data_IF_586749690330
#
_entry.id   IF_586749690330
#
_cell.length_a   1.000
_cell.length_b   1.000
_cell.length_c   1.000
_cell.angle_alpha   90.00
_cell.angle_beta   90.00
_cell.angle_gamma   90.00
#
_symmetry.space_group_name_H-M   'P 1'
#
loop_
_entity.id
_entity.type
_entity.pdbx_description
1 polymer ?
#
# COMPACT_ATOMS: atom_id res chain seq x y z
N UNK A 1 -18.46 6.55 0.46
CA UNK A 1 -19.23 7.14 -0.17
C UNK A 1 -19.75 8.71 0.46
N UNK A 2 -19.39 9.98 -0.03
CA UNK A 2 -19.56 11.16 0.37
C UNK A 2 -20.87 11.23 0.78
N UNK A 3 -21.77 10.87 0.46
CA UNK A 3 -23.08 11.27 0.53
C UNK A 3 -23.63 10.26 1.90
N UNK A 4 -23.95 10.55 3.08
CA UNK A 4 -24.30 10.16 4.25
C UNK A 4 -25.52 8.94 3.73
N UNK A 5 -26.16 7.75 4.14
CA UNK A 5 -26.66 6.53 3.37
C UNK A 5 -28.33 6.89 4.77
N UNK A 6 -27.89 7.34 5.52
CA UNK A 6 -29.44 7.76 6.42
C UNK A 6 -29.86 9.24 6.61
N UNK A 7 -29.50 10.06 5.09
CA UNK A 7 -30.12 11.27 4.84
C UNK A 7 -31.50 11.07 3.95
N UNK A 8 -32.58 11.78 4.33
CA UNK A 8 -33.56 11.67 3.67
C UNK A 8 -33.46 12.18 2.20
N UNK A 9 -34.28 12.01 1.60
CA UNK A 9 -34.64 12.85 -0.42
C UNK A 9 -34.78 14.52 -0.06
N UNK A 10 -35.09 14.59 1.17
CA UNK A 10 -35.27 16.14 1.42
C UNK A 10 -33.85 16.61 1.66
N UNK A 11 -33.45 16.34 2.73
CA UNK A 11 -32.32 16.70 3.24
C UNK A 11 -30.95 16.44 2.00
N UNK A 12 -31.02 15.18 1.33
CA UNK A 12 -30.07 15.39 0.53
C UNK A 12 -29.92 16.62 -0.61
N UNK A 13 -31.23 17.23 -0.88
CA UNK A 13 -31.01 18.63 -1.62
C UNK A 13 -30.15 19.25 -1.37
N UNK A 14 -30.00 19.36 0.17
CA UNK A 14 -28.56 20.59 0.59
C UNK A 14 -27.23 20.18 0.44
N UNK A 15 -27.00 18.63 0.01
CA UNK A 15 -25.67 18.65 -0.56
C UNK A 15 -25.62 19.06 -1.63
N UNK A 16 -24.77 19.72 -1.90
CA UNK A 16 -24.36 20.42 -3.25
C UNK A 16 -23.08 20.25 -3.77
N UNK A 17 -22.20 19.33 -3.51
CA UNK A 17 -21.10 18.71 -3.64
C UNK A 17 -20.03 18.33 -2.57
N UNK A 18 -18.82 17.64 -3.22
CA UNK A 18 -17.75 17.35 -2.27
C UNK A 18 -16.60 18.46 -2.63
N UNK A 19 -16.00 18.43 -1.41
CA UNK A 19 -14.39 19.08 -1.91
C UNK A 19 -13.45 18.34 -0.70
N UNK A 20 -11.89 18.36 -1.19
CA UNK A 20 -11.14 17.86 -0.59
C UNK A 20 -10.21 19.11 -0.16
N UNK A 21 -9.26 18.87 1.09
CA UNK A 21 -8.73 20.68 1.34
C UNK A 21 -7.22 20.05 1.28
N UNK A 22 -6.23 20.70 0.57
CA UNK A 22 -5.05 20.47 0.69
C UNK A 22 -4.53 21.60 1.20
N UNK A 23 -4.28 21.54 2.98
CA UNK A 23 -3.67 22.18 3.81
C UNK A 23 -1.87 22.53 3.60
N UNK A 24 -1.38 24.17 3.38
CA UNK A 24 -0.14 24.36 2.77
C UNK A 24 0.82 24.14 3.89
N UNK A 25 0.72 24.69 5.33
CA UNK A 25 1.74 24.69 5.83
C UNK A 25 2.94 24.11 6.38
N UNK A 26 2.74 23.01 5.54
CA UNK A 26 3.69 22.60 5.39
C UNK A 26 4.28 21.61 4.16
N UNK A 27 3.73 22.50 2.94
CA UNK A 27 4.09 22.04 1.69
C UNK A 27 4.78 23.52 1.08
N UNK A 28 6.34 23.54 0.45
CA UNK A 28 6.99 24.72 0.23
C UNK A 28 6.79 25.34 -0.89
N UNK A 29 6.50 24.21 -1.74
CA UNK A 29 6.70 24.68 -3.53
C UNK A 29 5.74 23.96 -4.03
N UNK A 30 5.16 24.44 -4.89
CA UNK A 30 4.12 23.46 -6.45
C UNK A 30 4.32 22.75 -6.60
N UNK A 31 5.78 21.87 -6.92
CA UNK A 31 5.94 20.77 -7.52
C UNK A 31 5.62 19.66 -5.69
N UNK A 32 5.66 20.17 -4.56
CA UNK A 32 5.00 19.46 -3.66
C UNK A 32 3.71 19.31 -3.44
N UNK A 33 2.81 20.66 -4.07
CA UNK A 33 1.18 20.71 -4.38
C UNK A 33 1.21 19.13 -5.61
N UNK A 34 1.53 19.30 -6.55
CA UNK A 34 1.37 18.46 -7.31
C UNK A 34 1.53 16.97 -6.93
N UNK A 35 2.99 16.75 -5.62
CA UNK A 35 2.56 15.18 -5.35
C UNK A 35 1.95 15.11 -4.31
N UNK A 36 1.27 15.93 -3.63
CA UNK A 36 0.42 15.72 -2.80
C UNK A 36 -1.40 15.78 -3.26
N UNK A 37 -1.61 16.62 -4.54
CA UNK A 37 -3.07 16.36 -5.30
C UNK A 37 -2.48 14.93 -6.35
N UNK A 38 -1.94 14.86 -6.78
CA UNK A 38 -1.88 13.35 -7.66
C UNK A 38 -1.40 12.56 -7.86
N UNK A 39 -1.90 11.08 -7.74
CA UNK A 39 -3.42 11.52 -8.38
C UNK A 39 -4.05 11.28 -7.61
N UNK A 40 -4.54 11.69 -6.20
CA UNK A 40 -5.28 11.62 -5.54
C UNK A 40 -6.61 12.68 -6.02
N UNK A 41 -6.48 13.37 -6.38
CA UNK A 41 -7.69 14.65 -6.73
C UNK A 41 -8.38 13.38 -8.51
N UNK A 42 -7.49 12.58 -9.16
CA UNK A 42 -8.74 11.72 -10.14
C UNK A 42 -9.46 10.98 -8.92
N UNK A 43 -8.75 10.18 -7.84
CA UNK A 43 -10.10 9.16 -7.40
C UNK A 43 -10.97 10.66 -6.72
N UNK A 44 -10.90 11.44 -6.23
CA UNK A 44 -11.46 12.57 -5.79
C UNK A 44 -13.13 13.24 -7.25
N UNK A 45 -12.58 12.69 -8.13
CA UNK A 45 -13.08 13.19 -9.47
C UNK A 45 -13.98 12.02 -9.47
N UNK A 46 -13.51 10.70 -9.87
CA UNK A 46 -14.23 9.74 -10.02
C UNK A 46 -15.09 9.13 -8.85
N UNK A 47 -15.21 9.76 -7.80
CA UNK A 47 -16.23 10.04 -6.75
C UNK A 47 -17.68 10.85 -6.84
N UNK A 48 -17.13 11.66 -7.36
CA UNK A 48 -17.83 12.90 -7.60
C UNK A 48 -18.83 12.80 -9.33
N UNK A 49 -18.03 12.44 -10.10
CA UNK A 49 -18.66 11.89 -11.66
C UNK A 49 -19.02 10.87 -12.24
N UNK A 50 -19.13 9.72 -11.10
CA UNK A 50 -19.63 8.23 -11.36
C UNK A 50 -20.78 8.34 -10.16
N UNK A 51 -21.61 7.70 -10.79
CA UNK A 51 -22.86 7.26 -10.00
C UNK A 51 -22.63 6.09 -9.14
N UNK A 52 -23.45 6.47 -7.54
CA UNK A 52 -23.01 5.74 -6.76
C UNK A 52 -23.32 3.77 -7.36
N UNK A 53 -23.94 3.46 -7.80
CA UNK A 53 -24.20 2.26 -8.28
C UNK A 53 -23.17 1.63 -9.71
N UNK A 54 -22.74 2.56 -9.91
CA UNK A 54 -21.84 2.13 -10.71
C UNK A 54 -20.15 2.49 -10.64
N UNK A 55 -19.83 3.16 -9.23
CA UNK A 55 -18.94 2.78 -8.05
C UNK A 55 -17.50 1.63 -8.56
N UNK A 56 -16.43 1.65 -9.20
CA UNK A 56 -15.97 0.51 -9.41
C UNK A 56 -14.44 0.53 -9.12
N UNK A 57 -14.09 0.76 -8.13
CA UNK A 57 -12.42 0.52 -7.62
C UNK A 57 -11.30 0.09 -8.58
N UNK A 58 -11.19 -1.18 -8.62
CA UNK A 58 -10.89 -1.70 -9.28
C UNK A 58 -10.84 -1.64 -11.01
N UNK A 59 -11.95 -1.27 -11.37
CA UNK A 59 -11.94 -0.26 -13.15
C UNK A 59 -10.98 0.71 -12.32
N UNK A 60 -11.03 1.82 -11.60
CA UNK A 60 -10.79 3.44 -11.79
C UNK A 60 -9.16 2.80 -11.89
N UNK A 61 -8.76 1.86 -10.64
CA UNK A 61 -7.39 1.38 -10.97
C UNK A 61 -6.97 0.65 -11.92
N UNK A 62 -7.41 0.31 -13.27
CA UNK A 62 -7.31 -0.07 -14.25
C UNK A 62 -7.26 0.89 -15.36
N UNK A 63 -7.61 2.54 -15.18
CA UNK A 63 -7.42 3.28 -16.14
C UNK A 63 -6.95 4.76 -15.10
N UNK A 64 -6.11 4.30 -14.20
CA UNK A 64 -4.87 5.29 -13.53
C UNK A 64 -3.72 5.63 -14.24
N UNK A 65 -3.19 4.28 -14.98
CA UNK A 65 -1.88 4.05 -15.50
C UNK A 65 -1.88 5.04 -17.05
N UNK A 66 -3.41 5.41 -17.73
CA UNK A 66 -3.35 6.23 -18.31
C UNK A 66 -3.51 7.36 -18.46
N UNK A 67 -3.86 8.12 -17.17
CA UNK A 67 -3.99 9.40 -16.39
C UNK A 67 -2.44 9.40 -16.37
N UNK A 68 -1.44 9.02 -15.45
CA UNK A 68 -0.05 9.15 -15.37
C UNK A 68 0.06 9.14 -16.43
N UNK A 69 0.10 8.39 -17.92
CA UNK A 69 0.73 9.02 -19.05
C UNK A 69 0.32 9.98 -19.36
N UNK A 70 -0.16 10.80 -18.86
CA UNK A 70 -0.53 12.25 -18.77
C UNK A 70 0.61 13.24 -18.36
N UNK A 71 0.77 12.66 -16.97
CA UNK A 71 0.78 13.66 -16.21
C UNK A 71 2.70 13.33 -16.57
N UNK A 72 2.87 12.08 -17.17
CA UNK A 72 4.41 12.45 -17.54
C UNK A 72 4.54 13.21 -18.83
N UNK A 73 3.58 13.21 -19.42
CA UNK A 73 3.73 14.21 -20.81
C UNK A 73 4.33 15.63 -20.79
N UNK A 74 2.82 15.79 -19.57
CA UNK A 74 3.28 17.24 -19.26
C UNK A 74 4.31 17.45 -17.73
N UNK A 75 5.12 16.71 -17.40
CA UNK A 75 6.21 16.45 -16.69
C UNK A 75 5.42 17.07 -14.97
N UNK A 76 4.45 16.56 -14.42
CA UNK A 76 3.91 16.93 -13.33
C UNK A 76 4.56 15.76 -12.13
N UNK A 77 4.79 16.37 -10.93
CA UNK A 77 5.04 15.66 -10.09
C UNK A 77 4.29 15.13 -9.50
N UNK A 78 3.28 13.86 -9.68
CA UNK A 78 2.79 13.16 -9.27
C UNK A 78 3.50 11.96 -7.94
N UNK A 79 2.78 11.66 -7.19
CA UNK A 79 3.19 10.85 -6.04
C UNK A 79 2.90 8.91 -7.38
N UNK A 80 4.54 8.95 -7.48
CA UNK A 80 4.74 7.87 -7.99
C UNK A 80 4.25 6.42 -7.30
N UNK A 81 4.71 6.55 -5.72
CA UNK A 81 4.64 5.32 -4.96
C UNK A 81 3.17 5.03 -5.08
N UNK A 82 2.25 5.47 -5.49
CA UNK A 82 1.02 4.62 -6.27
C UNK A 82 1.16 3.24 -6.93
N UNK A 83 2.51 3.22 -7.28
CA UNK A 83 3.01 2.08 -8.46
C UNK A 83 3.87 1.35 -7.68
N UNK A 84 4.13 1.63 -6.19
CA UNK A 84 5.37 0.57 -5.65
C UNK A 84 5.00 -0.35 -5.57
N UNK A 85 5.46 -1.78 -4.87
CA UNK A 85 5.36 -2.78 -4.90
C UNK A 85 4.35 -3.11 -3.30
N UNK A 86 2.89 -3.40 -3.06
CA UNK A 86 2.38 -4.34 -2.43
C UNK A 86 3.30 -5.56 -1.67
N UNK A 87 4.22 -5.62 -0.91
CA UNK A 87 4.08 -6.59 -0.47
C UNK A 87 3.28 -7.33 0.84
N UNK A 88 2.46 -8.14 1.09
CA UNK A 88 1.94 -8.60 1.98
C UNK A 88 2.15 -9.93 2.50
N UNK A 89 3.28 -9.62 3.92
CA UNK A 89 3.75 -11.35 4.97
C UNK A 89 2.64 -11.26 5.90
N UNK A 90 2.44 -12.92 5.56
CA UNK A 90 1.69 -13.84 6.14
C UNK A 90 2.44 -14.92 6.96
N UNK A 91 2.24 -14.95 8.44
CA UNK A 91 2.66 -15.85 8.78
C UNK A 91 2.04 -17.38 8.65
N UNK A 92 2.47 -18.72 8.44
CA UNK A 92 2.39 -19.57 8.29
C UNK A 92 2.92 -20.68 9.14
N UNK A 93 2.19 -20.51 10.10
CA UNK A 93 2.50 -21.64 11.29
C UNK A 93 2.54 -22.96 10.70
N UNK A 94 1.60 -23.45 10.14
CA UNK A 94 1.48 -24.76 9.75
C UNK A 94 2.69 -25.30 8.97
N UNK A 95 3.37 -24.39 7.73
CA UNK A 95 4.39 -24.54 7.36
C UNK A 95 5.14 -24.43 7.82
N UNK A 96 5.32 -23.32 8.96
CA UNK A 96 6.75 -22.86 9.61
C UNK A 96 7.22 -22.36 8.73
N UNK A 97 6.29 -20.70 7.84
CA UNK A 97 6.90 -20.39 6.25
C UNK A 97 5.96 -18.78 6.80
N UNK A 98 7.05 -18.00 6.31
CA UNK A 98 6.35 -16.61 6.53
C UNK A 98 6.02 -16.52 4.71
N UNK A 99 4.74 -16.32 4.10
CA UNK A 99 4.18 -16.11 2.82
C UNK A 99 4.25 -14.89 3.05
N UNK A 100 4.75 -14.73 1.28
CA UNK A 100 5.11 -12.93 0.88
C UNK A 100 4.51 -12.93 -0.53
N UNK A 101 3.40 -12.24 -0.45
CA UNK A 101 2.35 -12.41 -1.85
C UNK A 101 2.60 -10.68 -2.30
N UNK A 102 3.16 -10.64 -3.19
CA UNK A 102 3.31 -9.09 -4.05
C UNK A 102 2.63 -8.78 -5.02
N UNK A 103 1.76 -7.84 -5.12
CA UNK A 103 1.18 -6.97 -6.12
C UNK A 103 1.21 -5.88 -6.63
N UNK A 104 1.18 -5.23 -7.90
CA UNK A 104 1.19 -3.94 -8.37
C UNK A 104 -0.42 -3.55 -8.78
N UNK A 105 -0.22 -2.05 -8.57
CA UNK A 105 -1.76 -1.56 -8.73
C UNK A 105 -1.92 -1.97 -10.31
N UNK A 106 -1.00 -1.74 -11.31
CA UNK A 106 -1.18 -1.74 -12.98
C UNK A 106 -0.80 -3.44 -13.26
N UNK A 107 -0.30 -4.41 -12.36
CA UNK A 107 0.28 -5.33 -12.81
C UNK A 107 1.74 -5.59 -13.37
N UNK A 108 2.25 -4.77 -13.37
CA UNK A 108 3.51 -4.55 -13.63
C UNK A 108 4.62 -5.49 -12.98
N UNK A 109 5.41 -5.88 -13.79
CA UNK A 109 6.47 -7.21 -13.21
C UNK A 109 7.51 -6.59 -11.98
N UNK A 110 7.43 -7.91 -11.18
CA UNK A 110 7.81 -7.66 -10.10
C UNK A 110 9.04 -8.35 -9.74
N UNK A 111 10.12 -7.89 -9.73
CA UNK A 111 11.87 -8.25 -9.12
C UNK A 111 11.87 -8.18 -8.26
N UNK A 112 12.68 -9.35 -7.63
CA UNK A 112 12.93 -9.18 -5.58
C UNK A 112 13.93 -10.32 -5.81
N UNK A 113 14.89 -9.89 -4.82
CA UNK A 113 15.82 -10.28 -3.96
C UNK A 113 15.79 -11.08 -2.76
N UNK A 114 17.18 -11.74 -2.15
CA UNK A 114 16.59 -12.22 -0.82
C UNK A 114 17.95 -12.57 -0.18
N UNK A 115 18.85 -11.78 -0.58
CA UNK A 115 20.36 -11.52 -0.04
C UNK A 115 20.25 -10.02 0.08
N UNK A 116 19.29 -9.03 0.00
CA UNK A 116 20.07 -7.82 0.27
C UNK A 116 20.23 -6.99 -0.91
N UNK A 117 20.77 -7.08 -2.17
CA UNK A 117 21.12 -6.74 -3.19
C UNK A 117 19.80 -6.09 -3.30
N UNK A 118 20.15 -4.73 -4.23
CA UNK A 118 19.18 -3.91 -5.20
C UNK A 118 18.62 -4.85 -6.13
N UNK A 119 17.45 -4.92 -6.26
CA UNK A 119 16.75 -5.96 -7.62
C UNK A 119 16.29 -4.61 -8.61
N UNK A 120 16.77 -5.56 -10.13
CA UNK A 120 16.41 -4.94 -10.99
C UNK A 120 16.12 -5.87 -11.81
N UNK A 121 16.01 -5.55 -13.45
CA UNK A 121 15.41 -6.26 -14.73
C UNK A 121 15.67 -7.57 -14.64
N UNK A 122 17.07 -7.75 -14.05
CA UNK A 122 17.58 -9.13 -14.11
C UNK A 122 17.81 -10.26 -12.77
N UNK A 123 17.22 -9.67 -12.15
CA UNK A 123 16.96 -10.40 -10.54
C UNK A 123 15.67 -11.03 -11.08
N UNK A 124 15.19 -12.13 -9.97
CA UNK A 124 14.35 -13.31 -10.10
C UNK A 124 13.02 -12.32 -9.82
N UNK A 125 12.29 -12.81 -11.23
CA UNK A 125 10.79 -12.30 -11.10
C UNK A 125 9.80 -13.24 -10.57
N UNK A 126 8.94 -12.31 -9.72
CA UNK A 126 7.94 -13.17 -9.10
C UNK A 126 6.73 -13.67 -9.60
N UNK A 127 6.57 -14.62 -9.89
CA UNK A 127 5.19 -15.53 -10.10
C UNK A 127 4.53 -16.50 -9.58
N UNK A 128 4.69 -16.30 -8.47
CA UNK A 128 3.91 -16.80 -7.21
C UNK A 128 4.24 -16.34 -5.39
N UNK A 129 3.34 -16.35 -4.90
CA UNK A 129 3.60 -16.97 -3.36
C UNK A 129 5.07 -17.15 -3.35
N UNK A 130 6.19 -16.43 -2.15
CA UNK A 130 7.12 -16.83 -2.12
C UNK A 130 7.09 -17.63 -0.72
N UNK A 131 7.44 -18.39 -0.10
CA UNK A 131 7.36 -19.42 1.11
C UNK A 131 9.17 -19.36 1.87
N UNK A 132 9.20 -18.35 2.69
CA UNK A 132 10.44 -17.96 3.25
C UNK A 132 10.59 -18.79 5.13
N UNK A 133 11.78 -19.58 4.58
CA UNK A 133 11.94 -20.19 6.13
C UNK A 133 13.41 -19.93 7.04
N UNK A 134 14.23 -19.17 6.49
CA UNK A 134 15.89 -18.58 6.69
C UNK A 134 15.40 -17.26 6.91
N UNK A 135 16.28 -16.61 7.73
CA UNK A 135 17.04 -15.19 7.60
C UNK A 135 17.30 -14.74 6.30
N UNK A 136 16.52 -13.80 5.68
CA UNK A 136 16.64 -12.96 4.40
C UNK A 136 16.79 -11.36 4.63
N UNK A 137 17.19 -11.09 4.15
CA UNK A 137 16.94 -9.04 3.42
C UNK A 137 16.02 -9.55 2.53
N UNK A 138 15.12 -9.59 2.36
CA UNK A 138 14.06 -9.15 1.04
C UNK A 138 14.17 -7.86 0.52
N UNK A 139 14.11 -7.70 -0.87
CA UNK A 139 13.73 -6.70 -1.52
C UNK A 139 12.90 -6.68 -2.59
N UNK A 140 12.29 -5.95 -3.15
CA UNK A 140 11.38 -6.25 -4.29
C UNK A 140 11.16 -4.85 -5.05
N UNK A 141 10.98 -4.87 -6.28
CA UNK A 141 10.96 -3.50 -6.99
C UNK A 141 9.98 -3.49 -8.29
N UNK A 142 9.33 -2.73 -8.75
CA UNK A 142 8.14 -3.01 -9.99
C UNK A 142 9.41 -2.31 -10.84
N UNK A 143 9.85 -3.08 -12.02
CA UNK A 143 10.31 -2.04 -13.70
C UNK A 143 9.21 -1.63 -14.29
N UNK A 144 9.48 -0.33 -14.99
CA UNK A 144 8.44 -0.01 -15.65
C UNK A 144 8.95 1.15 -16.62
N UNK A 145 8.66 1.48 -18.22
CA UNK A 145 9.07 2.31 -18.63
C UNK A 145 9.21 3.76 -18.41
N UNK A 146 8.36 3.98 -17.60
CA UNK A 146 8.30 5.57 -16.86
C UNK A 146 8.80 5.03 -15.87
N UNK A 147 9.95 4.36 -15.38
CA UNK A 147 10.93 4.51 -14.45
C UNK A 147 10.23 3.49 -12.89
N UNK A 148 11.08 3.01 -12.57
CA UNK A 148 10.91 1.71 -11.31
C UNK A 148 10.38 2.72 -10.45
N UNK A 149 9.95 1.56 -9.47
CA UNK A 149 9.30 2.15 -8.59
C UNK A 149 10.56 2.28 -7.00
N UNK A 150 10.01 2.38 -6.20
CA UNK A 150 10.82 2.43 -4.72
C UNK A 150 11.46 0.91 -4.54
N UNK A 151 12.49 0.81 -3.75
CA UNK A 151 12.70 -0.58 -3.15
C UNK A 151 11.63 -0.59 -2.33
N UNK A 152 11.13 -2.25 -1.86
CA UNK A 152 10.42 -2.59 -0.75
C UNK A 152 11.79 -3.38 -0.15
N UNK A 153 12.14 -2.88 1.28
CA UNK A 153 12.80 -3.78 2.05
C UNK A 153 12.58 -3.84 3.34
N UNK A 154 12.49 -5.07 3.24
CA UNK A 154 11.95 -6.24 4.81
C UNK A 154 13.58 -6.76 5.29
N UNK A 155 13.41 -7.17 6.69
CA UNK A 155 14.24 -7.70 7.28
C UNK A 155 13.73 -8.70 7.42
N UNK A 156 13.91 -10.18 7.89
CA UNK A 156 12.95 -11.68 8.24
C UNK A 156 14.06 -12.15 9.08
N UNK A 157 13.58 -12.31 10.55
CA UNK A 157 14.05 -13.00 11.35
C UNK A 157 13.98 -13.89 12.04
N UNK A 158 14.07 -15.26 11.95
CA UNK A 158 13.61 -16.16 12.46
C UNK A 158 14.22 -16.46 13.40
N UNK A 159 13.40 -16.91 14.46
CA UNK A 159 14.30 -17.43 16.12
C UNK A 159 13.48 -18.58 16.26
N UNK A 160 13.98 -19.37 17.21
CA UNK A 160 12.88 -20.75 17.69
C UNK A 160 11.53 -20.38 18.44
N UNK A 161 11.22 -18.85 18.77
CA UNK A 161 9.73 -18.81 18.80
C UNK A 161 8.77 -18.25 17.34
N UNK A 162 9.49 -18.30 16.55
CA UNK A 162 9.02 -17.60 15.26
C UNK A 162 7.93 -18.57 14.91
N UNK A 163 6.93 -18.46 14.59
CA UNK A 163 5.54 -19.22 13.88
C UNK A 163 5.52 -20.39 15.09
N UNK A 164 5.44 -19.84 16.43
CA UNK A 164 5.05 -20.51 17.61
C UNK A 164 3.74 -19.94 17.99
N UNK A 165 2.47 -20.53 18.43
CA UNK A 165 1.67 -20.70 19.29
C UNK A 165 2.18 -19.31 20.07
N UNK A 166 1.04 -18.40 20.20
CA UNK A 166 1.11 -17.73 21.26
C UNK A 166 -0.01 -16.78 22.41
N UNK A 167 -0.29 -17.42 23.43
CA UNK A 167 -0.95 -16.89 23.95
C UNK A 167 -0.86 -15.53 24.96
N UNK A 168 -1.85 -14.93 24.86
CA UNK A 168 -1.25 -13.22 25.94
C UNK A 168 -1.92 -13.53 26.84
N UNK A 169 -1.15 -13.46 28.00
CA UNK A 169 -1.54 -13.89 29.61
C UNK A 169 -2.62 -12.61 30.08
N UNK A 170 -2.45 -11.12 29.44
CA UNK A 170 -3.17 -10.40 30.03
C UNK A 170 -3.88 -9.83 28.12
N UNK A 171 -5.45 -8.88 28.12
CA UNK A 171 -5.59 -8.43 26.92
C UNK A 171 -5.22 -7.13 27.00
N UNK A 172 -4.84 -6.94 25.41
CA UNK A 172 -3.79 -5.97 24.78
C UNK A 172 -4.73 -4.81 24.65
N UNK A 173 -4.20 -3.63 24.57
CA UNK A 173 -5.32 -2.37 24.67
C UNK A 173 -5.46 -2.30 22.83
N UNK A 174 -7.14 -1.91 22.62
CA UNK A 174 -7.21 -2.25 21.45
C UNK A 174 -6.16 -1.57 20.20
N UNK A 175 -5.97 -0.21 20.56
CA UNK A 175 -4.95 0.47 20.29
C UNK A 175 -4.04 0.13 19.85
N UNK A 176 -3.48 -0.73 20.53
CA UNK A 176 -1.97 -1.78 20.10
C UNK A 176 -1.67 -2.73 19.69
N UNK A 177 -2.99 -3.13 19.46
CA UNK A 177 -3.43 -4.75 19.12
C UNK A 177 -2.91 -5.19 17.71
N UNK A 178 -2.53 -4.34 16.85
CA UNK A 178 -2.47 -4.41 15.92
C UNK A 178 -2.61 -6.08 14.83
N UNK A 179 -2.47 -6.92 14.47
CA UNK A 179 -2.49 -8.36 14.34
C UNK A 179 -2.99 -9.15 14.88
N UNK A 180 -3.03 -8.34 16.23
CA UNK A 180 -2.99 -9.48 17.76
C UNK A 180 -1.44 -10.50 18.03
N UNK A 181 -1.41 -11.79 18.88
CA UNK A 181 -0.44 -12.01 19.50
C UNK A 181 0.61 -12.77 18.66
N UNK A 182 -0.01 -13.22 17.06
CA UNK A 182 0.86 -13.80 16.04
C UNK A 182 1.81 -12.37 15.92
N UNK A 183 1.50 -11.51 15.91
CA UNK A 183 2.64 -10.33 15.75
C UNK A 183 4.02 -10.40 16.45
N UNK A 184 3.79 -11.09 17.50
CA UNK A 184 5.16 -11.53 18.22
C UNK A 184 6.11 -12.85 17.49
N UNK A 185 5.89 -12.94 16.74
CA UNK A 185 6.41 -14.45 16.32
C UNK A 185 6.09 -14.39 14.76
N UNK A 186 6.30 -13.53 14.31
CA UNK A 186 6.18 -13.45 12.61
C UNK A 186 7.35 -13.80 11.73
N UNK A 187 8.49 -13.30 12.40
CA UNK A 187 9.49 -12.99 11.95
C UNK A 187 9.94 -11.78 11.13
N UNK A 188 8.79 -10.74 11.45
CA UNK A 188 9.36 -9.56 10.92
C UNK A 188 10.05 -8.74 12.15
N UNK A 189 10.60 -7.70 11.01
CA UNK A 189 11.50 -6.84 12.29
C UNK A 189 10.73 -5.37 12.26
N UNK A 190 10.24 -4.58 13.53
CA UNK A 190 9.67 -3.67 13.83
C UNK A 190 10.43 -2.50 13.10
N UNK A 191 9.99 -1.67 12.07
CA UNK A 191 10.88 -0.24 12.17
C UNK A 191 11.08 0.82 12.61
N UNK A 192 10.05 0.52 13.81
CA UNK A 192 10.50 1.71 14.68
C UNK A 192 10.01 2.91 14.76
N UNK A 193 9.03 2.93 13.30
CA UNK A 193 8.04 4.30 12.94
C UNK A 193 6.91 4.21 14.13
N UNK A 194 7.03 4.45 14.58
CA UNK A 194 5.56 4.81 16.08
C UNK A 194 3.95 5.74 14.42
N UNK A 195 4.27 6.35 13.12
CA UNK A 195 3.39 6.51 12.93
C UNK A 195 2.66 5.33 12.14
N UNK A 196 2.95 4.38 11.91
CA UNK A 196 2.25 3.00 11.24
C UNK A 196 1.10 2.63 11.98
N UNK A 197 1.47 2.77 13.72
CA UNK A 197 0.34 2.12 14.66
C UNK A 197 -0.91 3.09 14.64
N UNK A 198 -0.66 4.25 14.02
CA UNK A 198 -2.37 4.86 13.54
C UNK A 198 -2.74 5.32 12.00
N UNK A 199 -2.52 4.09 11.10
CA UNK A 199 -2.25 4.82 9.65
C UNK A 199 -2.64 3.27 9.03
N UNK A 200 -2.58 2.52 10.14
CA UNK A 200 -2.67 0.86 9.14
C UNK A 200 -4.47 1.12 9.09
N UNK A 201 -4.70 0.53 7.93
CA UNK A 201 -6.52 0.24 7.34
C UNK A 201 -6.64 -0.48 8.61
#
# INVERSE_FOLDING_TARGET
>A
EPMPADLTPEEQKYIIGVQANLWTEYIPTYSQVEYMELPRMAALSEIQWTMPEKKNYEGFLKRLPQLVDIYDVYKYNYAKHVFDVNAVFTPNPKDGTLDVTLSTIDNSPIYYTLDGTEPSAASQLYTETLKLKQNCTFKAITVRPAGNSRVVTEEIAFNKASMKPVTMLQPVNKQYEFKGAPTLVDGLKGNGNYCLLYTSP
#
